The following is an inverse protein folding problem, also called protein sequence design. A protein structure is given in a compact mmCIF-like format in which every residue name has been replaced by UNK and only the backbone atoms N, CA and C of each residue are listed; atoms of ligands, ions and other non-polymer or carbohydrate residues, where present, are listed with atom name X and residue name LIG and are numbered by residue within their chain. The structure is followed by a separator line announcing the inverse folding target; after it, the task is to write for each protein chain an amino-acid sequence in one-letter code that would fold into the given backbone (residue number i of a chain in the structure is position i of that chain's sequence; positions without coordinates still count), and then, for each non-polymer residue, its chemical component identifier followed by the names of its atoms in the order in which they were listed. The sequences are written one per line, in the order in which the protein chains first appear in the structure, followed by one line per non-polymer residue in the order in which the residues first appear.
data_IF_194735641694
#
_entry.id   IF_194735641694
#
_cell.length_a   1.000
_cell.length_b   1.000
_cell.length_c   1.000
_cell.angle_alpha   90.00
_cell.angle_beta   90.00
_cell.angle_gamma   90.00
#
_symmetry.space_group_name_H-M   'P 1'
#
loop_
_entity.id
_entity.type
_entity.pdbx_description
1 polymer ?
#
# COMPACT_ATOMS: atom_id res chain seq x y z
N UNK A 1 -39.46 23.09 -80.13
CA UNK A 1 -38.26 22.03 -79.83
C UNK A 1 -38.65 22.21 -77.98
N UNK A 2 -39.01 21.22 -77.72
CA UNK A 2 -39.16 21.44 -76.31
C UNK A 2 -38.09 21.03 -75.28
N UNK A 3 -37.71 21.28 -74.73
CA UNK A 3 -36.12 20.68 -73.72
C UNK A 3 -37.20 20.04 -72.57
N UNK A 4 -37.26 18.95 -72.12
CA UNK A 4 -37.70 17.84 -70.81
C UNK A 4 -36.55 17.89 -69.68
N UNK A 5 -36.69 18.88 -68.98
CA UNK A 5 -35.97 18.77 -67.70
C UNK A 5 -36.42 18.37 -66.64
N UNK A 6 -35.61 16.65 -66.40
CA UNK A 6 -35.89 15.26 -65.57
C UNK A 6 -35.17 15.98 -64.56
N UNK A 7 -36.04 15.67 -63.56
CA UNK A 7 -36.01 15.84 -62.07
C UNK A 7 -35.77 15.00 -61.45
N UNK A 8 -34.27 14.32 -60.97
CA UNK A 8 -33.65 13.11 -60.08
C UNK A 8 -33.96 13.52 -58.92
N UNK A 9 -34.83 12.28 -57.68
CA UNK A 9 -34.91 12.16 -56.58
C UNK A 9 -34.09 13.04 -55.99
N UNK A 10 -33.47 13.63 -54.54
CA UNK A 10 -32.81 13.75 -54.13
C UNK A 10 -32.95 12.63 -53.33
N UNK A 11 -31.97 11.66 -52.28
CA UNK A 11 -32.10 10.42 -51.87
C UNK A 11 -31.83 10.82 -50.01
N UNK A 12 -32.71 11.01 -49.42
CA UNK A 12 -32.65 11.31 -47.96
C UNK A 12 -32.41 10.52 -46.90
N UNK A 13 -31.99 9.31 -47.09
CA UNK A 13 -31.91 7.87 -46.53
C UNK A 13 -30.59 8.14 -46.24
N UNK A 14 -29.52 8.56 -46.23
CA UNK A 14 -28.35 8.19 -46.07
C UNK A 14 -27.84 9.27 -44.74
N UNK A 15 -28.16 10.20 -44.14
CA UNK A 15 -27.54 11.13 -43.02
C UNK A 15 -27.51 10.81 -41.87
N UNK A 16 -29.00 9.76 -41.46
CA UNK A 16 -29.09 9.61 -40.15
C UNK A 16 -28.74 8.58 -39.37
N UNK A 17 -28.08 7.38 -40.06
CA UNK A 17 -26.99 6.59 -39.59
C UNK A 17 -25.86 6.94 -39.60
N UNK A 18 -25.57 7.78 -39.90
CA UNK A 18 -23.89 8.32 -40.01
C UNK A 18 -23.81 9.18 -38.78
N UNK A 19 -25.18 10.61 -38.75
CA UNK A 19 -25.19 10.91 -37.61
C UNK A 19 -25.50 10.19 -36.25
N UNK A 20 -26.07 8.95 -36.12
CA UNK A 20 -26.15 8.32 -34.68
C UNK A 20 -25.01 7.57 -34.25
N UNK A 21 -24.12 7.21 -35.48
CA UNK A 21 -22.42 6.62 -35.55
C UNK A 21 -21.59 7.62 -35.03
N UNK A 22 -21.40 8.70 -35.65
CA UNK A 22 -20.87 9.77 -34.79
C UNK A 22 -21.44 10.70 -33.23
N UNK A 23 -22.45 10.30 -32.99
CA UNK A 23 -22.94 10.85 -31.51
C UNK A 23 -22.23 9.43 -31.03
N UNK A 24 -22.52 8.10 -31.31
CA UNK A 24 -22.07 6.76 -30.04
C UNK A 24 -20.52 7.18 -30.20
N UNK A 25 -19.66 7.38 -31.41
CA UNK A 25 -18.40 7.29 -31.51
C UNK A 25 -18.22 8.58 -30.71
N UNK A 26 -18.43 9.86 -30.57
CA UNK A 26 -18.27 11.19 -29.37
C UNK A 26 -18.70 10.56 -27.78
N UNK A 27 -19.62 10.03 -27.39
CA UNK A 27 -19.94 9.38 -26.29
C UNK A 27 -18.91 8.31 -25.63
N UNK A 28 -17.94 7.53 -26.45
CA UNK A 28 -17.05 6.61 -26.00
C UNK A 28 -16.00 7.39 -25.72
N UNK A 29 -16.05 8.97 -26.32
CA UNK A 29 -14.21 9.42 -26.14
C UNK A 29 -14.32 10.31 -24.81
N UNK A 30 -15.98 10.04 -24.11
CA UNK A 30 -15.85 10.97 -23.01
C UNK A 30 -15.87 9.93 -21.51
N UNK A 31 -15.37 9.03 -21.90
CA UNK A 31 -15.11 8.10 -20.66
C UNK A 31 -13.28 8.46 -19.78
N UNK A 32 -13.81 8.90 -18.07
CA UNK A 32 -12.61 9.96 -17.88
C UNK A 32 -11.48 8.22 -17.58
N UNK A 33 -10.77 8.78 -18.03
CA UNK A 33 -9.05 7.21 -17.95
C UNK A 33 -9.56 7.79 -16.12
N UNK A 34 -9.35 6.85 -15.37
CA UNK A 34 -9.13 6.19 -13.86
C UNK A 34 -7.82 6.53 -13.90
N UNK A 35 -7.34 7.36 -13.54
CA UNK A 35 -5.61 7.47 -13.36
C UNK A 35 -6.02 6.42 -12.32
N UNK A 36 -4.73 5.64 -12.54
CA UNK A 36 -4.47 5.24 -11.18
C UNK A 36 -3.19 5.63 -10.37
N UNK A 37 -2.57 5.23 -9.11
CA UNK A 37 -1.21 5.47 -8.50
C UNK A 37 -0.67 5.61 -9.63
N UNK A 38 0.20 6.64 -9.87
CA UNK A 38 1.53 6.72 -10.47
C UNK A 38 2.87 6.76 -9.97
N UNK A 39 3.45 5.55 -9.98
CA UNK A 39 5.02 5.63 -8.69
C UNK A 39 5.94 6.05 -10.02
N UNK A 40 6.39 7.42 -9.95
CA UNK A 40 7.67 8.23 -10.22
C UNK A 40 9.15 7.54 -10.26
N UNK A 41 9.29 6.79 -9.31
CA UNK A 41 10.73 6.80 -8.92
C UNK A 41 10.40 5.53 -7.59
N UNK A 42 11.81 4.53 -7.60
CA UNK A 42 11.19 3.44 -6.57
C UNK A 42 13.21 3.23 -6.85
N UNK A 43 13.63 3.70 -5.61
CA UNK A 43 15.26 3.14 -5.47
C UNK A 43 15.16 2.74 -3.88
N UNK A 44 15.66 1.02 -4.27
CA UNK A 44 16.21 0.60 -2.64
C UNK A 44 17.59 -0.01 -2.97
N UNK A 45 18.77 0.67 -2.49
CA UNK A 45 19.96 0.17 -2.41
C UNK A 45 20.60 -0.77 -1.30
N UNK A 46 21.99 -1.29 -1.01
CA UNK A 46 22.62 -1.66 -0.14
C UNK A 46 24.30 -1.45 0.04
N UNK A 47 24.56 -0.34 1.06
CA UNK A 47 26.03 0.15 1.56
C UNK A 47 26.49 -0.51 2.91
N UNK A 48 27.45 -1.56 2.89
CA UNK A 48 28.02 -2.31 3.97
C UNK A 48 27.08 -2.78 5.21
N UNK A 49 25.94 -3.08 4.90
CA UNK A 49 24.85 -3.52 5.45
C UNK A 49 23.99 -2.19 5.98
N UNK A 50 23.50 -1.06 5.49
CA UNK A 50 22.92 0.06 5.50
C UNK A 50 22.50 -0.45 4.33
N UNK A 51 20.82 -0.65 4.45
CA UNK A 51 19.67 -0.38 3.59
C UNK A 51 19.16 0.87 3.18
N UNK A 52 19.40 1.55 1.78
CA UNK A 52 18.70 2.94 1.67
C UNK A 52 17.53 2.87 0.57
N UNK A 53 16.87 3.62 1.06
CA UNK A 53 14.95 3.73 0.11
C UNK A 53 15.37 5.14 0.03
N UNK A 54 14.64 5.56 -1.55
CA UNK A 54 14.06 6.73 -1.94
C UNK A 54 13.36 6.52 -3.15
N UNK A 55 11.73 6.74 -2.97
CA UNK A 55 10.21 6.53 -3.50
C UNK A 55 9.87 8.04 -3.64
N UNK A 56 9.64 8.35 -4.71
CA UNK A 56 8.29 9.47 -5.15
C UNK A 56 7.13 8.74 -6.02
N UNK A 57 5.72 8.84 -5.40
CA UNK A 57 4.74 8.64 -5.58
C UNK A 57 3.60 9.38 -5.84
N UNK A 58 2.79 8.94 -6.78
CA UNK A 58 1.60 9.87 -6.90
C UNK A 58 0.68 9.17 -6.34
N UNK A 59 -0.24 9.88 -5.65
CA UNK A 59 -1.77 9.19 -4.72
C UNK A 59 -3.17 9.75 -5.38
N UNK A 60 -3.89 9.20 -5.56
CA UNK A 60 -5.51 9.72 -6.08
C UNK A 60 -5.95 9.77 -4.67
N UNK A 61 -5.24 10.51 -3.93
CA UNK A 61 -6.14 10.98 -2.64
C UNK A 61 -6.22 12.26 -1.84
N UNK A 62 -6.47 12.95 -1.50
CA UNK A 62 -6.63 14.22 -0.63
C UNK A 62 -5.38 14.16 0.39
N UNK A 63 -4.12 15.02 0.48
CA UNK A 63 -3.29 15.18 1.52
C UNK A 63 -3.75 15.11 2.78
N UNK A 64 -5.02 15.14 3.21
CA UNK A 64 -5.17 15.64 4.29
C UNK A 64 -5.97 14.18 4.97
N UNK A 65 -6.18 13.27 4.23
CA UNK A 65 -6.44 11.72 4.61
C UNK A 65 -5.20 10.61 4.17
N UNK A 66 -4.21 11.16 3.50
CA UNK A 66 -2.74 10.14 3.60
C UNK A 66 -2.29 10.66 4.65
N UNK A 67 -1.65 12.14 4.86
CA UNK A 67 -1.61 12.63 6.32
C UNK A 67 -2.10 11.36 7.60
N UNK A 68 -3.58 11.77 7.82
CA UNK A 68 -4.14 10.64 8.99
C UNK A 68 -3.64 9.51 8.77
N UNK A 69 -3.60 8.63 7.37
CA UNK A 69 -3.22 7.25 7.46
C UNK A 69 -1.67 6.96 8.35
N UNK A 70 -0.85 7.67 7.86
CA UNK A 70 0.22 7.75 7.96
C UNK A 70 0.38 8.05 9.99
N UNK A 71 -0.42 8.91 10.09
CA UNK A 71 0.15 9.65 11.62
C UNK A 71 -1.11 8.30 12.31
N UNK A 72 -2.04 7.32 12.06
CA UNK A 72 -2.79 6.68 12.71
C UNK A 72 -2.20 5.33 13.08
N UNK A 73 -0.99 5.34 14.39
CA UNK A 73 0.23 4.74 15.06
C UNK A 73 -0.22 3.62 15.69
N UNK A 74 -1.46 3.53 16.13
CA UNK A 74 -2.10 2.13 16.84
C UNK A 74 -2.73 1.39 15.58
N UNK A 75 -2.52 1.54 14.44
CA UNK A 75 -3.23 0.73 12.80
C UNK A 75 -2.29 1.07 11.91
N UNK A 76 -0.86 1.04 12.21
CA UNK A 76 0.29 0.60 11.00
C UNK A 76 -0.01 -1.08 10.54
N UNK A 77 -0.28 -1.62 11.37
CA UNK A 77 -0.78 -3.31 10.51
C UNK A 77 -1.36 -3.32 9.80
N UNK A 78 -2.64 -2.27 9.38
CA UNK A 78 -3.24 -1.89 8.00
C UNK A 78 -2.45 -1.67 6.74
N UNK A 79 -0.81 -1.43 7.42
CA UNK A 79 -0.35 -1.16 6.00
C UNK A 79 1.08 -2.14 5.15
N UNK A 80 0.79 -3.28 5.85
CA UNK A 80 1.44 -4.15 5.17
C UNK A 80 1.13 -5.56 5.94
N UNK A 81 1.07 -6.46 5.31
CA UNK A 81 -0.03 -7.92 5.91
C UNK A 81 1.49 -8.42 6.82
N UNK A 82 2.97 -8.24 6.74
CA UNK A 82 3.76 -8.19 7.55
C UNK A 82 3.70 -7.77 9.26
N UNK A 83 3.28 -6.83 8.93
CA UNK A 83 3.23 -6.01 10.56
C UNK A 83 2.04 -6.67 11.01
N UNK A 84 2.28 -7.59 12.48
CA UNK A 84 1.64 -7.69 13.07
C UNK A 84 0.79 -7.14 14.05
N UNK A 85 1.98 -6.05 14.52
CA UNK A 85 1.29 -5.29 15.85
C UNK A 85 1.64 -4.06 15.36
N UNK A 86 1.01 -2.95 16.25
CA UNK A 86 1.40 -1.88 16.44
C UNK A 86 1.24 -1.15 17.45
N UNK A 87 1.76 -0.15 18.69
CA UNK A 87 1.76 0.33 19.64
C UNK A 87 1.82 1.61 19.63
N UNK A 88 1.35 2.54 20.91
CA UNK A 88 2.32 3.60 20.84
C UNK A 88 2.87 3.37 22.11
N UNK A 89 4.15 3.64 22.50
CA UNK A 89 4.77 3.43 24.07
C UNK A 89 5.06 5.12 24.21
N UNK A 90 5.08 5.13 25.69
CA UNK A 90 5.32 6.45 26.22
C UNK A 90 5.94 6.98 25.43
N UNK A 91 6.62 8.21 25.32
CA UNK A 91 7.95 9.27 24.48
C UNK A 91 8.27 9.99 25.81
N UNK A 92 9.94 10.47 25.56
CA UNK A 92 10.31 11.06 26.81
C UNK A 92 10.17 12.52 26.34
N UNK A 93 9.64 13.02 24.71
CA UNK A 93 9.72 14.19 24.64
C UNK A 93 8.54 14.78 24.43
N UNK A 94 8.43 15.79 24.33
CA UNK A 94 7.42 16.60 24.09
C UNK A 94 7.31 16.71 22.38
N UNK A 95 6.02 16.62 21.54
CA UNK A 95 5.70 16.73 20.39
C UNK A 95 6.33 15.35 19.37
N UNK A 96 7.00 14.04 20.23
CA UNK A 96 7.54 13.03 19.48
C UNK A 96 6.50 11.97 20.00
N UNK A 97 5.98 11.24 19.19
CA UNK A 97 5.61 9.82 19.14
C UNK A 97 6.34 8.60 19.11
N UNK A 98 6.29 8.03 20.27
CA UNK A 98 7.19 6.66 20.18
C UNK A 98 6.09 5.17 19.36
N UNK A 99 6.92 4.98 18.39
CA UNK A 99 5.57 3.93 17.78
C UNK A 99 6.78 2.77 18.00
N UNK A 100 6.12 1.34 17.96
CA UNK A 100 6.59 0.11 18.29
C UNK A 100 6.11 -1.02 16.69
N UNK A 101 6.37 -1.06 16.12
CA UNK A 101 6.24 -2.10 14.94
C UNK A 101 6.79 -3.17 15.12
N UNK A 102 5.81 -4.53 15.26
CA UNK A 102 6.19 -6.03 14.96
C UNK A 102 5.73 -6.52 13.93
N UNK A 103 6.93 -7.00 13.07
CA UNK A 103 6.93 -7.47 11.86
C UNK A 103 7.34 -9.03 12.01
N UNK A 104 6.17 -9.52 11.38
CA UNK A 104 6.59 -11.42 10.74
C UNK A 104 6.79 -11.28 9.56
N UNK A 105 8.06 -11.86 9.21
CA UNK A 105 8.19 -11.63 7.78
C UNK A 105 9.07 -12.76 7.35
N UNK A 106 8.55 -13.54 6.05
CA UNK A 106 9.48 -14.30 5.50
C UNK A 106 10.04 -14.10 3.59
N UNK A 107 10.99 -14.25 3.67
CA UNK A 107 12.22 -14.34 2.39
C UNK A 107 12.39 -15.55 2.24
N UNK A 108 11.73 -16.02 0.71
CA UNK A 108 11.93 -17.69 0.88
C UNK A 108 11.83 -18.56 1.95
N UNK A 109 12.42 -19.77 2.64
CA UNK A 109 12.29 -19.85 3.94
C UNK A 109 12.73 -19.67 4.79
N UNK A 110 13.41 -18.74 5.13
CA UNK A 110 13.67 -17.82 6.34
C UNK A 110 12.85 -17.11 6.99
N UNK A 111 11.90 -17.22 7.86
CA UNK A 111 11.63 -16.23 8.50
C UNK A 111 11.50 -15.58 9.78
N UNK A 112 11.22 -14.30 10.10
CA UNK A 112 12.05 -13.77 11.29
C UNK A 112 10.59 -12.77 11.76
N UNK A 113 10.40 -12.37 13.15
CA UNK A 113 10.34 -11.27 13.86
C UNK A 113 11.05 -10.46 14.50
N UNK A 114 10.83 -9.02 14.02
CA UNK A 114 11.57 -8.31 14.29
C UNK A 114 10.63 -6.77 14.91
N UNK A 115 11.27 -6.25 15.65
CA UNK A 115 10.63 -4.96 16.29
C UNK A 115 11.32 -3.74 15.98
N UNK A 116 10.36 -2.66 15.49
CA UNK A 116 11.00 -1.63 14.60
C UNK A 116 10.00 -0.75 16.13
N UNK A 117 11.28 0.34 16.59
CA UNK A 117 10.70 1.03 17.92
C UNK A 117 11.23 2.51 17.10
N UNK A 118 10.49 3.31 17.02
CA UNK A 118 10.99 4.81 16.32
C UNK A 118 10.14 5.88 16.95
N UNK A 119 10.94 7.12 17.49
CA UNK A 119 10.87 8.10 17.43
C UNK A 119 10.18 8.99 16.50
N UNK A 120 8.47 9.22 16.30
CA UNK A 120 8.34 9.50 15.36
C UNK A 120 7.63 11.32 15.60
N UNK A 121 8.15 12.53 14.75
CA UNK A 121 7.90 13.53 14.60
C UNK A 121 7.36 14.21 13.48
N UNK A 122 6.16 15.27 13.98
CA UNK A 122 5.84 16.11 12.76
C UNK A 122 6.53 17.29 12.90
N UNK A 123 6.40 17.83 11.49
CA UNK A 123 7.22 18.33 10.73
C UNK A 123 6.44 19.74 10.51
N UNK A 124 7.01 21.08 10.25
CA UNK A 124 5.64 22.28 10.27
C UNK A 124 5.29 21.94 8.81
N UNK A 125 5.42 21.42 7.64
CA UNK A 125 4.76 21.05 6.79
C UNK A 125 3.97 19.64 6.24
N UNK A 126 3.54 19.77 7.81
CA UNK A 126 3.24 18.01 7.82
C UNK A 126 3.77 17.23 7.21
N UNK A 127 5.19 17.43 6.81
CA UNK A 127 6.01 16.20 6.71
C UNK A 127 6.10 15.08 8.07
N UNK A 128 6.87 14.06 8.03
CA UNK A 128 6.72 13.07 9.23
C UNK A 128 8.29 12.82 8.96
N UNK A 129 9.37 12.85 10.28
CA UNK A 129 10.20 11.91 10.29
C UNK A 129 10.25 10.91 11.43
N UNK A 130 10.92 9.65 11.13
CA UNK A 130 11.29 8.66 11.99
C UNK A 130 12.61 8.50 12.62
N UNK A 131 12.89 8.64 13.70
CA UNK A 131 14.19 7.91 14.09
C UNK A 131 14.42 6.95 14.84
N UNK A 132 14.66 5.51 14.49
CA UNK A 132 14.82 4.51 15.39
C UNK A 132 15.43 4.55 16.77
N UNK A 133 14.79 3.91 17.30
CA UNK A 133 15.09 3.68 18.99
C UNK A 133 15.95 2.30 18.95
N UNK A 134 17.37 2.25 18.91
CA UNK A 134 18.04 1.27 18.78
C UNK A 134 18.38 0.16 20.04
N UNK A 135 17.73 0.68 21.18
CA UNK A 135 17.96 0.25 22.61
C UNK A 135 16.70 -0.58 22.24
N UNK A 136 15.55 -0.33 21.74
CA UNK A 136 14.57 -1.24 21.57
C UNK A 136 13.73 -1.53 20.53
N UNK A 137 14.86 -1.58 19.32
CA UNK A 137 14.90 -2.11 18.17
C UNK A 137 15.24 -3.21 17.45
N UNK A 138 14.99 -4.16 16.86
CA UNK A 138 16.35 -4.58 16.16
C UNK A 138 16.66 -4.37 14.81
N UNK A 139 16.97 -3.00 15.59
CA UNK A 139 17.78 -2.11 14.48
C UNK A 139 19.30 -1.18 15.10
N UNK A 140 20.39 -1.19 14.52
CA UNK A 140 21.74 -0.62 15.15
C UNK A 140 20.87 1.03 14.71
N UNK A 141 20.65 1.09 13.40
CA UNK A 141 20.19 2.73 13.33
C UNK A 141 18.75 2.96 12.28
N UNK A 142 18.44 4.07 12.28
CA UNK A 142 17.97 4.32 11.25
C UNK A 142 16.87 5.35 11.40
N UNK A 143 16.53 5.90 10.09
CA UNK A 143 16.03 7.05 9.86
C UNK A 143 15.10 7.28 8.88
N UNK A 144 13.84 7.98 8.67
CA UNK A 144 13.00 8.07 7.61
C UNK A 144 12.25 9.47 7.39
N UNK A 145 11.68 9.74 6.61
CA UNK A 145 11.27 10.84 6.55
C UNK A 145 10.13 11.17 5.04
N UNK A 146 9.15 11.55 5.35
CA UNK A 146 7.92 11.74 5.08
C UNK A 146 7.61 13.11 4.28
N UNK A 147 7.53 13.27 2.81
CA UNK A 147 7.21 15.04 2.59
C UNK A 147 6.03 14.53 1.76
N UNK A 148 4.87 15.19 1.91
CA UNK A 148 3.27 14.87 1.77
C UNK A 148 2.99 16.65 1.23
N UNK A 149 2.94 16.56 -0.30
CA UNK A 149 2.88 17.54 -1.23
C UNK A 149 0.99 17.55 -2.06
N UNK A 150 0.37 18.54 -1.81
CA UNK A 150 -0.72 18.62 -3.02
C UNK A 150 -0.46 18.95 -4.19
N UNK A 151 -0.28 18.19 -5.00
CA UNK A 151 -0.19 18.49 -6.57
C UNK A 151 -1.91 18.16 -7.35
N UNK A 152 -2.50 18.77 -7.87
CA UNK A 152 -3.54 18.69 -8.60
C UNK A 152 -4.54 18.34 -7.86
N UNK A 153 -5.09 18.73 -6.67
CA UNK A 153 -5.71 17.91 -6.23
C UNK A 153 -5.25 16.41 -5.14
N UNK A 154 -4.33 15.87 -5.98
CA UNK A 154 -3.79 14.58 -5.37
C UNK A 154 -2.57 14.47 -4.62
N UNK A 155 -1.77 14.10 -3.92
CA UNK A 155 -0.89 13.91 -2.87
C UNK A 155 0.28 13.41 -3.63
N UNK A 156 1.24 13.88 -3.70
CA UNK A 156 2.85 13.01 -4.28
C UNK A 156 3.12 13.28 -3.33
N UNK A 157 3.90 12.08 -2.38
CA UNK A 157 4.59 10.95 -1.42
C UNK A 157 6.23 11.13 -1.93
N UNK A 158 6.94 11.97 -0.96
CA UNK A 158 8.20 11.48 -1.29
C UNK A 158 8.68 10.72 0.23
N UNK A 159 9.49 9.40 -0.13
CA UNK A 159 9.86 8.55 1.10
C UNK A 159 11.47 8.38 0.94
N UNK A 160 12.01 9.23 2.23
CA UNK A 160 13.41 8.82 2.08
C UNK A 160 13.71 8.01 3.64
N UNK A 161 14.38 6.39 3.62
CA UNK A 161 14.64 6.11 4.41
C UNK A 161 16.25 5.52 4.55
N UNK A 162 16.88 5.49 5.85
CA UNK A 162 18.06 4.72 5.62
C UNK A 162 17.70 3.63 6.76
N UNK A 163 18.56 2.69 6.79
CA UNK A 163 17.94 0.93 8.16
C UNK A 163 19.49 0.47 8.20
N UNK A 164 19.60 0.33 9.12
CA UNK A 164 20.99 -0.78 9.49
C UNK A 164 20.06 -2.07 10.64
N UNK A 165 20.43 -3.25 10.26
CA UNK A 165 19.93 -4.27 10.75
C UNK A 165 20.45 -4.68 12.07
N UNK A 166 20.29 -5.02 12.77
CA UNK A 166 20.72 -5.50 14.24
C UNK A 166 20.35 -7.23 14.37
N UNK A 167 20.35 -8.00 12.93
CA UNK A 167 20.57 -9.10 13.29
C UNK A 167 20.92 -9.73 11.80
N UNK A 168 20.67 -10.98 12.20
CA UNK A 168 21.88 -12.08 11.14
C UNK A 168 20.95 -12.20 9.88
N UNK A 169 21.38 -11.92 8.44
CA UNK A 169 20.67 -12.46 7.09
C UNK A 169 21.77 -13.14 6.83
N UNK A 170 21.27 -14.33 6.54
CA UNK A 170 22.25 -15.39 5.67
C UNK A 170 22.41 -15.26 4.58
N UNK A 171 23.70 -15.42 4.16
CA UNK A 171 24.51 -14.99 3.18
C UNK A 171 23.92 -15.29 1.53
N UNK A 172 23.46 -16.90 2.09
CA UNK A 172 22.24 -17.04 0.78
C UNK A 172 21.24 -16.47 0.60
N UNK A 173 20.62 -15.78 1.34
CA UNK A 173 19.66 -14.72 1.37
C UNK A 173 20.11 -13.49 0.28
N UNK A 174 21.09 -13.00 1.18
CA UNK A 174 21.82 -11.86 0.61
C UNK A 174 21.14 -10.47 0.20
N UNK A 175 21.91 -9.36 -0.09
CA UNK A 175 21.15 -8.41 0.02
C UNK A 175 20.17 -7.80 -1.28
N UNK A 176 20.18 -8.81 -2.56
CA UNK A 176 19.43 -8.84 -3.39
C UNK A 176 17.60 -8.99 -3.21
N UNK A 177 17.79 -10.18 -2.36
CA UNK A 177 16.00 -10.50 -1.91
C UNK A 177 15.50 -9.96 -0.99
N UNK A 178 16.46 -9.44 0.20
CA UNK A 178 15.99 -8.20 1.13
C UNK A 178 15.56 -6.67 0.70
N UNK A 179 16.11 -6.42 -0.57
CA UNK A 179 16.17 -5.56 -1.57
C UNK A 179 14.69 -5.78 -2.30
N UNK A 180 14.62 -6.52 -2.71
CA UNK A 180 13.14 -7.18 -3.67
C UNK A 180 12.11 -6.85 -2.95
N UNK A 181 12.09 -7.60 -1.13
CA UNK A 181 11.29 -7.57 -0.24
C UNK A 181 10.64 -6.17 0.31
N UNK A 182 11.81 -5.66 0.45
CA UNK A 182 11.61 -3.84 0.82
C UNK A 182 11.09 -2.96 -0.48
N UNK A 183 10.76 -3.29 -1.60
CA UNK A 183 10.52 -2.98 -3.08
C UNK A 183 8.70 -3.16 -2.90
N UNK A 184 8.59 -3.99 -2.79
CA UNK A 184 7.55 -5.45 -2.66
C UNK A 184 6.22 -4.67 -1.57
N UNK A 185 6.99 -4.62 -0.42
CA UNK A 185 6.22 -4.23 0.61
C UNK A 185 6.19 -2.31 1.04
N UNK A 186 6.95 -1.69 0.61
CA UNK A 186 6.66 -0.57 0.57
C UNK A 186 5.84 0.00 -0.49
N UNK A 187 5.64 -0.69 -1.82
CA UNK A 187 4.94 -0.12 -2.84
C UNK A 187 3.82 -0.74 -2.28
N UNK A 188 3.01 -2.51 -1.79
CA UNK A 188 1.97 -2.65 -1.30
C UNK A 188 1.74 -1.54 -0.11
N UNK A 189 2.26 -1.45 0.90
CA UNK A 189 1.65 -0.31 1.84
C UNK A 189 1.36 1.31 0.99
N UNK A 190 1.80 1.96 0.06
CA UNK A 190 1.30 2.75 -0.61
C UNK A 190 -0.05 2.88 -0.76
N UNK A 191 0.07 1.76 -1.50
CA UNK A 191 -1.40 1.61 -2.48
C UNK A 191 -2.63 1.56 -1.09
N UNK A 192 -1.95 0.45 0.03
CA UNK A 192 -3.01 0.65 0.77
C UNK A 192 -3.18 1.72 1.76
N UNK A 193 -2.50 2.49 1.82
CA UNK A 193 -1.92 4.13 1.91
C UNK A 193 -3.05 4.76 1.77
N UNK A 194 -3.07 4.69 -0.28
CA UNK A 194 -3.93 5.60 -1.22
C UNK A 194 -5.48 4.97 -0.96
N UNK A 195 -5.72 3.64 -0.96
CA UNK A 195 -6.96 2.95 -0.71
C UNK A 195 -8.00 3.45 0.78
N UNK A 196 -7.13 3.45 1.33
CA UNK A 196 -7.62 4.04 2.90
C UNK A 196 -8.19 5.27 3.06
N UNK A 197 -7.36 6.19 2.33
CA UNK A 197 -7.28 7.58 2.70
C UNK A 197 -8.46 7.86 1.21
N UNK A 198 -8.59 7.13 0.19
CA UNK A 198 -9.76 7.37 -0.30
C UNK A 198 -10.74 7.20 0.51
N UNK A 199 -11.20 5.67 0.56
CA UNK A 199 -12.37 5.43 1.51
C UNK A 199 -12.91 6.88 2.68
N UNK A 200 -12.08 6.64 3.46
CA UNK A 200 -11.92 7.94 4.32
C UNK A 200 -12.22 9.42 3.79
N UNK A 201 -12.27 10.02 2.33
CA UNK A 201 -12.08 10.37 1.51
C UNK A 201 -14.38 11.01 1.04
N UNK A 202 -14.41 9.81 0.92
CA UNK A 202 -15.98 9.20 0.17
C UNK A 202 -15.45 9.05 -0.98
N UNK A 203 -14.64 8.42 -1.65
CA UNK A 203 -14.19 8.15 -2.92
C UNK A 203 -14.27 7.16 -2.98
N UNK A 204 -14.32 6.31 -4.29
CA UNK A 204 -14.59 5.08 -4.44
C UNK A 204 -13.27 4.15 -4.69
N UNK A 205 -12.87 3.32 -3.96
CA UNK A 205 -11.96 2.31 -3.93
C UNK A 205 -11.32 2.38 -5.59
N UNK A 206 -9.80 2.50 -6.01
CA UNK A 206 -9.29 2.45 -7.15
C UNK A 206 -9.42 0.98 -7.65
N UNK A 207 -10.20 0.44 -8.55
CA UNK A 207 -10.53 -1.25 -8.88
C UNK A 207 -8.92 -2.06 -9.40
N UNK A 208 -8.30 -1.02 -9.96
CA UNK A 208 -6.53 -1.37 -10.48
C UNK A 208 -5.67 -1.54 -9.20
N UNK A 209 -6.04 -1.07 -8.07
CA UNK A 209 -4.88 -0.92 -6.57
C UNK A 209 -5.60 -2.76 -5.91
N UNK A 210 -6.71 -2.63 -5.98
CA UNK A 210 -7.86 -3.57 -5.37
C UNK A 210 -6.73 -5.38 -6.31
N UNK A 211 -6.84 -5.02 -7.57
CA UNK A 211 -6.25 -6.11 -8.37
C UNK A 211 -4.94 -6.29 -7.62
N UNK A 212 -4.05 -5.66 -7.85
CA UNK A 212 -2.37 -5.40 -7.11
C UNK A 212 -2.44 -5.69 -5.70
N UNK A 213 -2.75 -5.68 -5.19
CA UNK A 213 -2.79 -5.81 -3.92
C UNK A 213 -3.82 -7.09 -3.09
N UNK A 214 -4.93 -7.60 -3.67
CA UNK A 214 -5.09 -9.20 -4.05
C UNK A 214 -4.16 -9.94 -4.57
N UNK A 215 -3.43 -9.64 -5.64
CA UNK A 215 -2.45 -10.38 -5.93
C UNK A 215 -1.33 -10.81 -5.63
N UNK A 216 -0.32 -9.53 -4.34
CA UNK A 216 0.26 -9.87 -3.76
C UNK A 216 0.46 -11.08 -2.46
N UNK A 217 -1.25 -11.25 -1.95
CA UNK A 217 -1.58 -11.82 -0.87
C UNK A 217 -1.83 -13.55 -1.09
N UNK A 218 -1.69 -13.37 -2.54
CA UNK A 218 -1.90 -15.16 -3.46
C UNK A 218 -0.56 -15.67 -2.24
N UNK A 219 -0.53 -16.62 -1.56
CA UNK A 219 0.92 -17.61 -1.35
C UNK A 219 1.04 -18.22 -2.72
N UNK A 220 2.83 -17.98 -3.18
CA UNK A 220 3.43 -18.41 -4.46
C UNK A 220 3.40 -19.93 -4.23
N UNK A 221 2.05 -20.68 -4.38
CA UNK A 221 1.81 -22.11 -4.22
C UNK A 221 3.21 -22.89 -5.32
N UNK A 222 4.50 -22.92 -4.78
CA UNK A 222 4.99 -23.45 -5.20
C UNK A 222 6.56 -24.25 -4.13
N UNK A 223 5.41 -24.96 -3.31
CA UNK A 223 5.99 -26.10 -2.77
C UNK A 223 5.56 -26.93 -2.73
N UNK A 224 5.75 -27.73 -3.69
CA UNK A 224 5.37 -29.14 -3.43
C UNK A 224 6.20 -29.64 -1.89
N UNK A 225 5.19 -30.78 -1.44
CA UNK A 225 5.70 -31.31 0.03
C UNK A 225 4.82 -31.47 1.08
N UNK A 226 3.95 -32.62 0.74
CA UNK A 226 3.19 -33.56 1.47
C UNK A 226 4.21 -34.30 2.65
N UNK A 227 4.08 -33.67 3.67
CA UNK A 227 4.28 -34.77 5.22
C UNK A 227 3.31 -34.32 6.35
N UNK A 228 2.82 -35.16 6.95
CA UNK A 228 2.08 -35.75 8.39
C UNK A 228 2.67 -34.95 9.44
N UNK A 229 2.78 -34.53 10.46
CA UNK A 229 2.51 -35.24 11.57
C UNK A 229 1.77 -34.39 12.71
N UNK A 230 0.95 -34.86 13.57
CA UNK A 230 -0.13 -34.85 14.43
C UNK A 230 1.07 -34.59 15.41
N UNK A 231 0.40 -33.43 16.27
CA UNK A 231 1.06 -33.38 18.12
C UNK A 231 0.17 -32.36 18.21
N UNK A 232 -0.65 -32.26 19.02
CA UNK A 232 -1.60 -31.48 19.70
C UNK A 232 -0.90 -30.93 20.95
N UNK A 233 -0.74 -29.89 21.42
CA UNK A 233 -1.30 -29.53 23.09
C UNK A 233 -1.98 -27.91 23.08
N UNK A 234 -3.03 -27.95 24.05
CA UNK A 234 -4.07 -26.52 24.13
C UNK A 234 -3.75 -26.06 25.39
N UNK A 235 -3.03 -24.96 25.69
CA UNK A 235 -3.20 -24.47 26.86
C UNK A 235 -2.42 -23.00 26.13
N UNK A 236 -3.06 -22.07 25.19
CA UNK A 236 -2.73 -20.37 25.63
C UNK A 236 -4.04 -19.85 25.67
N UNK A 237 -4.17 -19.00 26.81
CA UNK A 237 -5.59 -18.01 26.85
C UNK A 237 -5.40 -16.93 26.29
N UNK A 238 -6.60 -17.13 26.06
CA UNK A 238 -7.28 -16.13 25.19
C UNK A 238 -7.37 -14.83 25.60
N UNK A 239 -6.59 -13.89 25.76
CA UNK A 239 -7.11 -12.33 25.60
C UNK A 239 -8.11 -12.10 24.60
N UNK A 240 -9.20 -11.72 24.50
CA UNK A 240 -10.70 -10.85 23.72
C UNK A 240 -9.48 -9.20 23.11
N UNK A 241 -9.69 -9.12 22.32
CA UNK A 241 -9.31 -7.76 22.05
C UNK A 241 -11.24 -7.35 22.34
N UNK A 242 -11.01 -5.90 23.05
CA UNK A 242 -12.39 -5.17 23.53
C UNK A 242 -13.29 -5.13 22.25
N UNK A 243 -14.23 -5.46 22.15
CA UNK A 243 -15.25 -5.03 21.33
C UNK A 243 -15.45 -3.77 20.52
N UNK A 244 -15.72 -3.11 19.74
CA UNK A 244 -16.07 -1.84 18.99
C UNK A 244 -15.28 -1.31 18.19
N UNK A 245 -15.37 -1.76 17.05
CA UNK A 245 -15.42 -0.90 15.55
C UNK A 245 -15.57 -1.58 14.50
N UNK A 246 -16.74 -1.28 14.00
CA UNK A 246 -17.56 -1.81 12.75
C UNK A 246 -16.61 -2.33 12.02
N UNK A 247 -16.10 -3.77 11.59
CA UNK A 247 -15.50 -4.25 10.64
C UNK A 247 -16.46 -3.84 9.26
N UNK A 248 -17.01 -3.13 9.19
CA UNK A 248 -17.81 -2.47 7.74
C UNK A 248 -16.75 -1.48 6.68
N UNK A 249 -15.84 -0.87 8.02
CA UNK A 249 -15.30 0.72 6.97
C UNK A 249 -14.81 0.29 5.83
N UNK A 250 -13.46 -0.92 5.66
CA UNK A 250 -12.66 -1.20 4.62
C UNK A 250 -12.68 -2.30 3.76
N UNK A 251 -14.34 -2.77 3.88
CA UNK A 251 -14.11 -4.37 2.82
C UNK A 251 -14.06 -3.74 1.07
N UNK A 252 -13.70 -2.41 0.84
CA UNK A 252 -12.95 -2.53 -0.43
C UNK A 252 -11.62 -2.48 -0.56
N UNK A 253 -10.32 -2.38 0.36
CA UNK A 253 -9.52 -2.35 0.60
C UNK A 253 -8.61 -3.83 0.84
N UNK A 254 -7.80 -4.35 0.53
CA UNK A 254 -7.85 -5.84 0.50
C UNK A 254 -7.15 -6.07 2.07
N UNK A 255 -7.79 -6.51 2.80
CA UNK A 255 -8.30 -6.90 4.37
C UNK A 255 -6.66 -7.75 4.86
N UNK A 256 -5.74 -6.89 6.01
CA UNK A 256 -5.01 -7.83 6.50
C UNK A 256 -5.63 -8.92 7.11
N UNK A 257 -4.50 -9.97 7.25
CA UNK A 257 -5.08 -11.41 7.16
C UNK A 257 -5.35 -11.14 9.05
N UNK A 258 -6.45 -11.67 8.97
CA UNK A 258 -6.59 -11.63 10.81
C UNK A 258 -6.11 -12.93 11.08
N UNK A 259 -5.66 -12.77 12.56
CA UNK A 259 -5.20 -14.24 12.87
C UNK A 259 -6.34 -15.24 13.26
N UNK A 260 -7.44 -14.49 13.26
CA UNK A 260 -8.76 -15.52 13.49
C UNK A 260 -9.29 -16.22 12.23
N UNK A 261 -8.76 -15.77 11.23
CA UNK A 261 -9.21 -15.98 9.00
C UNK A 261 -8.25 -17.93 9.46
N UNK A 262 -8.61 -18.28 9.34
CA UNK A 262 -8.19 -19.88 9.25
C UNK A 262 -7.46 -20.27 7.91
N UNK A 263 -7.45 -19.11 7.08
CA UNK A 263 -6.82 -18.70 5.74
C UNK A 263 -5.52 -18.58 5.62
N UNK A 264 -5.36 -17.80 6.76
CA UNK A 264 -4.04 -16.79 7.09
C UNK A 264 -3.32 -17.82 8.00
N UNK A 265 -3.44 -18.80 8.38
CA UNK A 265 -2.52 -19.85 9.10
C UNK A 265 -1.56 -21.03 8.30
N UNK A 266 -0.83 -20.53 7.22
CA UNK A 266 -0.03 -21.49 6.74
C UNK A 266 1.56 -20.57 6.86
#
# INVERSE_FOLDING_TARGET
MAVLLTRTPHSAGHNRHAVVACAFLMLFLLIPLASAAELNELQVSETKGVYSISLVMQLQAPVRYVHRVLTDYERVYRLDPGIVDSEVLPSPDEGVVRVKIRIHDCISFFCMTIDRVEDVRELDHGGLQATTVPALSSFKSGHAEWTILRIEGRSQVTYQAQMEPDFFIPPLIGSYFVKQKLRKSILASLLRIECIARVQAGLEPNPELDQVLVADETPNDHAVGTALLAGQDPTMVTRAPAAGSTISEYSGCARPCSISDASCQL
#
